data_IF_139848896154
#
_entry.id   IF_139848896154
#
_cell.length_a   1.000
_cell.length_b   1.000
_cell.length_c   1.000
_cell.angle_alpha   90.00
_cell.angle_beta   90.00
_cell.angle_gamma   90.00
#
_symmetry.space_group_name_H-M   'P 1'
#
loop_
_entity.id
_entity.type
_entity.pdbx_description
1 polymer ?
#
# COMPACT_ATOMS: atom_id res chain seq x y z
N UNK A 1 3.27 -22.54 15.00
CA UNK A 1 3.63 -21.18 15.43
C UNK A 1 2.50 -20.24 14.82
N UNK A 2 1.94 -19.67 15.51
CA UNK A 2 0.79 -18.60 15.27
C UNK A 2 1.83 -17.14 14.97
N UNK A 3 2.01 -16.81 13.63
CA UNK A 3 2.72 -15.40 13.44
C UNK A 3 1.98 -14.08 13.75
N UNK A 4 0.57 -14.23 14.00
CA UNK A 4 -0.13 -13.01 14.61
C UNK A 4 -0.96 -13.36 16.22
N UNK A 5 -1.13 -13.00 16.89
CA UNK A 5 -2.28 -13.16 18.39
C UNK A 5 -3.16 -12.18 18.78
N UNK A 6 -4.32 -12.51 18.73
CA UNK A 6 -5.55 -11.31 19.62
C UNK A 6 -5.30 -10.15 19.06
N UNK A 7 -5.30 -9.95 17.45
CA UNK A 7 -5.31 -8.81 17.15
C UNK A 7 -6.34 -8.07 16.96
N UNK A 8 -6.39 -6.68 17.60
CA UNK A 8 -7.90 -6.37 17.84
C UNK A 8 -7.30 -4.85 17.08
N UNK A 9 -7.77 -4.39 16.06
CA UNK A 9 -7.11 -2.72 15.38
C UNK A 9 -8.28 -2.59 14.53
N UNK A 10 -8.47 -0.87 14.88
CA UNK A 10 -9.49 -0.48 14.55
C UNK A 10 -9.07 1.02 13.29
N UNK A 11 -9.33 0.87 12.22
CA UNK A 11 -8.51 1.89 11.29
C UNK A 11 -9.99 2.91 10.66
N UNK A 12 -9.70 4.20 10.69
CA UNK A 12 -11.15 5.04 10.04
C UNK A 12 -10.29 5.38 8.90
N UNK A 13 -11.82 5.56 8.17
CA UNK A 13 -11.12 6.02 6.88
C UNK A 13 -10.10 7.56 6.82
N UNK A 14 -9.70 7.53 6.24
CA UNK A 14 -8.52 8.47 6.55
C UNK A 14 -7.61 8.97 6.97
N UNK A 15 -7.09 7.49 7.89
CA UNK A 15 -6.12 7.55 8.78
C UNK A 15 -4.97 7.18 8.06
N UNK A 16 -3.87 8.24 8.84
CA UNK A 16 -2.18 7.39 8.21
C UNK A 16 -2.07 6.82 9.25
N UNK A 17 -1.36 5.60 9.27
CA UNK A 17 -1.16 4.36 10.01
C UNK A 17 0.34 3.56 9.99
N UNK A 18 1.36 4.50 10.62
CA UNK A 18 2.40 3.51 10.73
C UNK A 18 2.37 1.83 11.49
N UNK A 19 2.54 0.60 10.96
CA UNK A 19 2.98 -0.51 11.64
C UNK A 19 4.57 -0.81 11.27
N UNK A 20 5.00 -0.46 12.68
CA UNK A 20 6.66 -0.88 13.22
C UNK A 20 6.57 -2.10 13.32
N UNK A 21 8.36 -2.43 13.77
CA UNK A 21 8.47 -3.99 14.57
C UNK A 21 9.59 -4.42 13.98
N UNK A 22 10.45 -5.49 14.79
CA UNK A 22 11.69 -6.08 13.77
C UNK A 22 11.42 -6.94 12.79
N UNK A 23 12.27 -7.28 11.91
CA UNK A 23 12.06 -7.84 10.81
C UNK A 23 11.11 -9.38 11.46
N UNK A 24 10.35 -9.72 10.81
CA UNK A 24 9.71 -10.92 11.15
C UNK A 24 8.47 -11.46 12.10
N UNK A 25 8.47 -9.95 12.83
CA UNK A 25 7.54 -9.78 13.31
C UNK A 25 6.25 -9.57 13.19
N UNK A 26 5.47 -10.05 11.99
CA UNK A 26 4.49 -10.07 11.54
C UNK A 26 4.10 -8.83 10.60
N UNK A 27 4.12 -7.97 10.62
CA UNK A 27 4.17 -6.98 9.90
C UNK A 27 3.56 -6.85 8.11
N UNK A 28 4.23 -7.58 7.59
CA UNK A 28 3.65 -8.28 6.24
C UNK A 28 2.24 -8.88 6.14
N UNK A 29 2.48 -9.62 7.49
CA UNK A 29 0.79 -10.95 7.57
C UNK A 29 0.08 -9.75 7.63
N UNK A 30 0.44 -8.83 8.78
CA UNK A 30 -0.66 -7.80 8.99
C UNK A 30 -1.12 -7.40 7.55
N UNK A 31 -0.43 -6.53 6.74
CA UNK A 31 -0.74 -6.02 5.89
C UNK A 31 -1.43 -6.74 4.81
N UNK A 32 -0.85 -7.90 4.85
CA UNK A 32 -1.88 -9.08 3.81
C UNK A 32 -3.26 -9.64 4.42
N UNK A 33 -3.58 -9.52 5.47
CA UNK A 33 -4.76 -9.89 6.46
C UNK A 33 -5.95 -8.95 5.76
N UNK A 34 -4.92 -7.15 6.24
CA UNK A 34 -6.27 -5.96 5.81
C UNK A 34 -6.28 -6.05 4.68
N UNK A 35 -6.05 -6.18 3.64
CA UNK A 35 -5.76 -6.30 2.11
C UNK A 35 -6.29 -7.00 1.45
N UNK A 36 -6.87 -8.10 2.13
CA UNK A 36 -7.93 -9.66 1.93
C UNK A 36 -6.82 -10.61 0.95
N UNK A 37 -5.17 -10.16 0.96
CA UNK A 37 -4.65 -11.20 0.13
C UNK A 37 -4.42 -12.28 0.83
N UNK A 38 -4.30 -12.68 2.36
CA UNK A 38 -4.28 -13.76 3.24
C UNK A 38 -5.62 -14.25 3.69
N UNK A 39 -6.41 -15.46 4.20
CA UNK A 39 -7.04 -14.92 5.11
C UNK A 39 -6.56 -15.41 6.87
N UNK A 40 -7.21 -14.61 7.57
CA UNK A 40 -6.93 -15.27 9.58
C UNK A 40 -7.31 -16.83 9.32
N UNK A 41 -6.52 -17.20 9.83
CA UNK A 41 -7.26 -19.15 11.01
C UNK A 41 -8.03 -18.79 11.48
N UNK A 42 -8.60 -17.81 12.53
CA UNK A 42 -9.15 -17.29 13.36
C UNK A 42 -9.30 -15.64 13.32
N UNK A 43 -10.54 -15.72 14.42
CA UNK A 43 -11.24 -14.15 14.24
C UNK A 43 -11.91 -13.43 13.31
N UNK A 44 -11.92 -12.17 12.95
CA UNK A 44 -12.88 -11.70 11.90
C UNK A 44 -12.10 -10.60 11.45
N UNK A 45 -12.25 -10.11 10.01
CA UNK A 45 -11.88 -9.09 9.78
C UNK A 45 -13.41 -8.37 8.99
N UNK A 46 -13.53 -6.94 9.34
CA UNK A 46 -15.02 -6.38 8.97
C UNK A 46 -14.31 -5.17 8.27
N UNK A 47 -14.72 -5.29 6.88
CA UNK A 47 -13.80 -3.69 5.75
C UNK A 47 -15.93 -3.35 5.74
N UNK A 48 -16.03 -2.16 5.70
CA UNK A 48 -17.29 -1.11 5.70
C UNK A 48 -18.50 -1.88 5.52
N UNK A 49 -18.66 -2.37 7.27
CA UNK A 49 -19.62 -3.31 7.92
C UNK A 49 -20.00 -4.78 6.95
N UNK A 50 -18.80 -5.21 6.02
CA UNK A 50 -19.02 -6.39 5.87
C UNK A 50 -17.96 -7.29 6.33
N UNK A 51 -18.50 -8.46 6.75
CA UNK A 51 -17.32 -9.40 7.25
C UNK A 51 -16.44 -10.40 6.17
N UNK A 52 -15.42 -9.55 5.88
CA UNK A 52 -14.56 -10.33 4.71
C UNK A 52 -14.41 -11.88 4.79
N UNK A 53 -14.20 -12.66 5.87
CA UNK A 53 -14.30 -13.79 6.07
C UNK A 53 -14.84 -14.56 5.33
N UNK A 54 -16.13 -13.88 5.18
CA UNK A 54 -17.38 -14.95 4.88
C UNK A 54 -17.76 -14.57 2.89
N UNK A 55 -16.79 -13.67 2.12
CA UNK A 55 -16.75 -13.20 1.05
C UNK A 55 -16.90 -14.77 -0.13
N UNK A 56 -17.32 -15.06 -0.93
CA UNK A 56 -16.84 -16.15 -1.77
C UNK A 56 -15.92 -15.48 -2.57
N UNK A 57 -15.31 -16.48 -3.81
CA UNK A 57 -14.57 -16.03 -4.67
C UNK A 57 -14.79 -14.88 -5.63
N UNK A 58 -15.72 -14.79 -6.22
CA UNK A 58 -16.58 -13.74 -7.09
C UNK A 58 -16.46 -12.54 -6.59
N UNK A 59 -16.73 -12.36 -5.10
CA UNK A 59 -17.04 -10.79 -4.68
C UNK A 59 -15.52 -10.48 -4.15
N UNK A 60 -14.55 -11.54 -3.82
CA UNK A 60 -13.15 -10.72 -3.08
C UNK A 60 -12.71 -9.56 -4.24
N UNK A 61 -12.31 -10.47 -5.67
CA UNK A 61 -12.25 -8.95 -6.43
C UNK A 61 -12.47 -7.52 -6.25
N UNK A 62 -14.01 -7.51 -6.06
CA UNK A 62 -14.25 -6.48 -5.68
C UNK A 62 -13.87 -5.28 -4.52
N UNK A 63 -13.88 -6.36 -3.53
CA UNK A 63 -13.11 -5.66 -2.34
C UNK A 63 -11.69 -5.30 -2.57
N UNK A 64 -11.09 -6.36 -3.42
CA UNK A 64 -9.37 -6.19 -3.31
C UNK A 64 -9.07 -4.76 -4.54
N UNK A 65 -10.03 -4.58 -5.35
CA UNK A 65 -10.19 -3.25 -5.99
C UNK A 65 -10.33 -1.70 -5.06
N UNK A 66 -10.31 -1.96 -3.63
CA UNK A 66 -10.97 -1.28 -2.74
C UNK A 66 -9.03 -0.97 -1.73
N UNK A 67 -8.03 -1.65 -2.34
CA UNK A 67 -6.88 -1.58 -2.04
C UNK A 67 -5.99 -1.25 -3.13
N UNK A 68 -4.41 -0.46 -2.38
CA UNK A 68 -3.41 -0.02 -3.29
C UNK A 68 -2.43 -1.08 -2.48
N UNK A 69 -1.70 -2.18 -3.30
CA UNK A 69 -0.43 -2.58 -2.37
C UNK A 69 0.15 -2.27 -2.96
N UNK A 70 1.31 -2.22 -2.11
CA UNK A 70 2.86 -1.91 -2.57
C UNK A 70 3.41 -3.03 -1.95
N UNK A 71 4.32 -3.66 -2.46
CA UNK A 71 5.36 -5.36 -1.79
C UNK A 71 6.60 -4.86 -1.48
N UNK A 72 7.19 -4.80 -0.53
CA UNK A 72 8.40 -4.86 -0.29
C UNK A 72 9.50 -5.35 -1.66
N UNK A 73 9.05 -6.16 -2.32
CA UNK A 73 9.40 -6.96 -3.45
C UNK A 73 9.13 -6.42 -5.12
N UNK A 74 8.35 -4.86 -4.63
CA UNK A 74 7.83 -4.16 -5.87
C UNK A 74 6.54 -5.36 -6.54
N UNK A 75 6.99 -6.51 -6.83
CA UNK A 75 6.02 -7.82 -7.66
C UNK A 75 5.96 -6.70 -9.03
N UNK A 76 6.61 -6.15 -9.65
CA UNK A 76 6.86 -6.02 -11.03
C UNK A 76 7.01 -7.03 -12.31
N UNK A 77 5.80 -6.56 -13.35
CA UNK A 77 6.14 -7.64 -14.53
C UNK A 77 7.25 -7.40 -15.50
N UNK A 78 8.19 -7.89 -15.39
CA UNK A 78 9.70 -7.31 -15.80
C UNK A 78 9.78 -8.30 -17.66
N UNK A 79 8.48 -9.08 -17.94
CA UNK A 79 8.40 -8.79 -19.91
C UNK A 79 7.22 -7.87 -19.67
N UNK A 80 6.83 -6.91 -19.38
CA UNK A 80 6.19 -5.42 -19.68
C UNK A 80 6.73 -4.12 -19.48
N UNK A 81 6.58 -3.39 -20.34
CA UNK A 81 6.90 -2.05 -20.46
C UNK A 81 6.39 -1.09 -18.77
N UNK A 82 6.70 0.01 -18.66
CA UNK A 82 5.81 0.73 -17.19
C UNK A 82 4.73 0.71 -17.47
N UNK A 83 4.34 1.22 -18.84
CA UNK A 83 3.18 1.45 -18.86
C UNK A 83 2.00 0.09 -18.70
N UNK A 84 2.25 -0.75 -19.62
CA UNK A 84 1.73 -2.00 -18.98
C UNK A 84 1.77 -2.51 -18.06
N UNK A 85 2.40 -2.47 -16.90
CA UNK A 85 2.87 -2.80 -15.17
C UNK A 85 1.69 -1.76 -14.93
N UNK A 86 1.69 -0.48 -15.25
CA UNK A 86 0.50 0.38 -14.54
C UNK A 86 -0.93 -0.26 -15.16
N UNK A 87 -1.29 -0.35 -16.34
CA UNK A 87 -2.27 -0.46 -16.97
C UNK A 87 -3.01 -1.76 -16.80
N UNK A 88 -1.75 -2.54 -15.81
CA UNK A 88 -3.04 -4.21 -15.38
C UNK A 88 -3.94 -3.78 -14.52
N UNK A 89 -4.04 -3.33 -13.32
CA UNK A 89 -5.39 -2.97 -12.53
C UNK A 89 -6.41 -2.54 -13.50
N UNK A 90 -6.54 -1.84 -14.33
CA UNK A 90 -7.62 -1.16 -15.29
C UNK A 90 -7.67 -2.10 -16.02
N UNK A 91 -6.60 -2.62 -17.12
CA UNK A 91 -7.58 -3.80 -18.07
C UNK A 91 -8.35 -4.86 -17.48
N UNK A 92 -7.53 -5.40 -16.18
CA UNK A 92 -8.54 -6.19 -15.34
C UNK A 92 -10.05 -5.94 -14.93
N UNK A 93 -9.98 -4.85 -14.55
CA UNK A 93 -11.47 -4.02 -14.29
C UNK A 93 -12.34 -3.48 -15.50
N UNK A 94 -11.86 -4.20 -16.86
CA UNK A 94 -12.36 -4.15 -18.05
C UNK A 94 -13.09 -2.71 -18.68
N UNK A 95 -11.84 -1.75 -18.25
CA UNK A 95 -11.88 -0.40 -18.77
C UNK A 95 -11.65 0.06 -20.09
N UNK A 96 -12.55 1.53 -20.54
CA UNK A 96 -12.38 1.40 -21.85
C UNK A 96 -10.38 1.72 -21.85
N UNK A 97 -10.30 1.28 -23.15
CA UNK A 97 -8.52 1.42 -23.61
C UNK A 97 -8.08 3.14 -23.58
N UNK A 98 -9.24 4.08 -23.92
CA UNK A 98 -8.75 5.59 -23.80
C UNK A 98 -8.86 6.31 -22.29
N UNK A 99 -9.73 5.52 -21.36
CA UNK A 99 -9.64 5.81 -20.22
C UNK A 99 -8.07 5.09 -19.51
N UNK A 100 -8.48 3.60 -19.73
CA UNK A 100 -6.48 3.15 -19.31
C UNK A 100 -5.69 4.50 -19.50
N UNK A 101 -5.59 4.96 -20.99
CA UNK A 101 -4.45 5.21 -21.52
C UNK A 101 -3.86 6.79 -20.36
N UNK A 102 -5.21 7.16 -20.21
CA UNK A 102 -5.12 8.75 -19.52
C UNK A 102 -4.87 8.55 -18.12
N UNK A 103 -5.44 7.54 -17.42
CA UNK A 103 -5.18 7.33 -16.05
C UNK A 103 -3.66 6.81 -15.69
N UNK A 104 -2.96 6.09 -16.78
CA UNK A 104 -1.73 5.48 -16.74
C UNK A 104 -0.81 6.63 -16.90
N UNK A 105 -1.49 7.35 -17.62
CA UNK A 105 0.18 9.00 -17.49
C UNK A 105 -0.12 9.52 -16.69
N UNK A 106 -1.32 9.72 -16.40
CA UNK A 106 -1.45 10.43 -15.01
C UNK A 106 -0.81 9.98 -13.83
N UNK A 107 -1.14 8.86 -13.31
CA UNK A 107 -0.42 7.95 -12.73
C UNK A 107 1.18 7.81 -12.68
N UNK A 108 1.85 7.72 -14.22
CA UNK A 108 2.98 7.53 -14.16
C UNK A 108 3.68 9.13 -13.92
N UNK A 109 2.75 9.77 -14.28
CA UNK A 109 3.13 11.31 -14.17
C UNK A 109 3.15 12.21 -12.72
N UNK A 110 2.24 11.41 -11.88
CA UNK A 110 2.46 11.78 -10.09
C UNK A 110 3.58 11.06 -9.66
N UNK A 111 3.93 9.91 -9.84
CA UNK A 111 5.33 9.58 -9.52
C UNK A 111 6.83 9.94 -10.58
N UNK A 112 6.90 10.85 -11.36
CA UNK A 112 7.90 11.20 -12.13
C UNK A 112 8.58 10.33 -12.93
N UNK A 113 7.64 9.58 -13.60
CA UNK A 113 7.94 8.62 -14.49
C UNK A 113 7.16 8.53 -16.33
N UNK A 114 6.78 9.81 -16.40
CA UNK A 114 6.06 9.78 -17.67
C UNK A 114 6.74 9.52 -18.75
N UNK A 115 7.66 9.94 -18.73
CA UNK A 115 9.17 10.00 -19.69
C UNK A 115 9.73 8.75 -19.99
N UNK A 116 9.23 7.86 -18.89
CA UNK A 116 9.79 6.29 -18.91
C UNK A 116 8.72 5.55 -19.53
N UNK A 117 7.38 5.95 -19.64
CA UNK A 117 6.50 4.83 -19.82
C UNK A 117 6.63 3.36 -20.64
N UNK A 118 7.67 3.51 -21.96
CA UNK A 118 7.95 2.26 -22.68
C UNK A 118 9.03 1.47 -22.09
N UNK A 119 9.92 2.73 -20.73
CA UNK A 119 10.84 1.69 -20.41
C UNK A 119 10.39 -0.01 -19.63
N UNK A 120 11.51 -0.69 -20.11
CA UNK A 120 11.04 -2.04 -18.89
C UNK A 120 11.24 -1.57 -18.03
N UNK A 121 10.80 -2.22 -16.85
CA UNK A 121 11.18 -2.22 -15.23
C UNK A 121 12.98 -2.77 -15.23
N UNK A 122 13.94 -3.38 -15.80
CA UNK A 122 14.60 -4.07 -15.82
C UNK A 122 15.81 -3.01 -15.52
N UNK A 123 15.50 -1.46 -16.54
CA UNK A 123 16.15 -0.86 -16.97
C UNK A 123 16.35 0.31 -15.66
N UNK A 124 14.99 0.36 -15.12
CA UNK A 124 14.86 1.71 -14.12
C UNK A 124 15.44 1.02 -12.59
N UNK A 125 16.53 2.24 -12.06
CA UNK A 125 16.75 2.43 -10.57
C UNK A 125 15.84 1.73 -9.71
N UNK A 126 16.64 1.25 -8.33
CA UNK A 126 15.64 0.66 -7.62
C UNK A 126 14.22 1.74 -6.97
N UNK A 127 14.86 2.68 -6.65
CA UNK A 127 13.99 4.13 -6.36
C UNK A 127 12.46 4.13 -7.77
N UNK A 128 12.90 4.03 -8.79
CA UNK A 128 12.38 4.29 -9.87
C UNK A 128 11.31 2.87 -9.89
N UNK A 129 11.90 1.64 -9.83
CA UNK A 129 11.25 0.24 -9.54
C UNK A 129 10.02 0.64 -8.61
N UNK A 130 10.08 1.15 -7.27
CA UNK A 130 9.86 1.66 -6.02
C UNK A 130 8.32 2.72 -6.58
N UNK A 131 8.60 3.76 -7.31
CA UNK A 131 7.90 4.91 -7.87
C UNK A 131 6.64 3.86 -8.72
N UNK A 132 7.33 2.96 -10.08
CA UNK A 132 6.80 2.59 -10.42
C UNK A 132 5.30 1.39 -9.98
N UNK A 133 5.36 0.83 -8.65
CA UNK A 133 5.32 0.02 -7.89
C UNK A 133 4.09 0.42 -7.55
N UNK A 134 4.37 1.97 -7.19
CA UNK A 134 3.03 2.87 -6.29
C UNK A 134 2.55 3.57 -7.67
N UNK A 135 2.85 3.80 -8.49
CA UNK A 135 1.61 4.22 -9.67
C UNK A 135 1.09 3.22 -10.09
N UNK A 136 1.26 1.59 -10.11
CA UNK A 136 0.11 0.74 -10.61
C UNK A 136 -0.92 0.57 -9.33
N UNK A 137 -0.13 1.16 -7.81
CA UNK A 137 -0.86 0.72 -6.49
C UNK A 137 -2.23 2.02 -6.74
N UNK A 138 -1.99 3.28 -6.80
CA UNK A 138 -2.96 4.37 -6.79
C UNK A 138 -3.57 4.22 -8.42
N UNK A 139 -3.16 3.90 -9.57
CA UNK A 139 -3.89 4.11 -10.68
C UNK A 139 -5.44 3.40 -10.66
N UNK A 140 -5.81 2.53 -10.18
CA UNK A 140 -7.43 2.56 -9.95
C UNK A 140 -7.79 3.24 -8.78
N UNK A 141 -7.36 4.23 -7.84
CA UNK A 141 -7.89 5.20 -7.69
C UNK A 141 -8.68 3.98 -5.75
N UNK A 142 -7.78 3.53 -5.55
CA UNK A 142 -8.49 2.84 -4.31
C UNK A 142 -8.71 3.72 -2.68
N UNK A 143 -9.10 3.26 -1.79
CA UNK A 143 -10.01 4.28 -0.93
C UNK A 143 -8.66 3.84 0.11
N UNK A 144 -8.08 3.00 0.11
CA UNK A 144 -7.03 2.44 1.07
C UNK A 144 -5.47 2.37 0.36
N UNK A 145 -4.60 2.45 0.59
CA UNK A 145 -3.33 2.39 0.40
C UNK A 145 -2.28 2.12 1.81
N UNK A 146 -2.25 0.77 1.06
CA UNK A 146 -0.34 -0.39 1.78
C UNK A 146 0.46 -0.24 1.26
N UNK A 147 1.41 -0.09 1.76
CA UNK A 147 2.95 -0.14 1.35
C UNK A 147 3.55 -1.14 2.47
N UNK A 148 4.44 -1.89 2.01
CA UNK A 148 5.20 -2.92 3.03
C UNK A 148 6.59 -2.86 2.84
N UNK A 149 7.07 -1.74 3.91
CA UNK A 149 8.54 -1.60 4.08
C UNK A 149 8.82 -0.37 2.50
N UNK A 150 8.06 0.26 2.07
CA UNK A 150 8.17 1.30 0.84
C UNK A 150 10.00 1.81 0.91
N UNK A 151 10.35 2.53 1.94
CA UNK A 151 11.51 2.86 1.63
C UNK A 151 12.83 2.50 2.09
N UNK A 152 12.44 0.67 2.76
CA UNK A 152 13.53 0.23 2.94
C UNK A 152 14.89 0.36 1.52
N UNK A 153 15.87 0.01 2.52
CA UNK A 153 17.03 0.44 1.54
C UNK A 153 17.43 1.50 0.78
N UNK A 154 16.34 2.62 0.63
CA UNK A 154 16.53 3.84 -0.07
C UNK A 154 17.66 4.67 1.07
N UNK A 155 17.83 5.71 0.20
CA UNK A 155 18.75 7.22 0.57
C UNK A 155 17.85 7.89 0.99
N UNK A 156 17.93 8.87 2.27
CA UNK A 156 17.06 9.65 2.82
C UNK A 156 16.34 10.42 1.70
N UNK A 157 16.68 10.97 0.85
CA UNK A 157 16.08 11.84 -0.11
C UNK A 157 15.38 11.24 -0.54
N UNK A 158 15.45 10.14 -1.37
CA UNK A 158 14.18 9.00 -2.18
C UNK A 158 13.20 8.88 -1.24
N UNK A 159 13.79 8.41 -0.19
CA UNK A 159 12.89 7.84 0.92
C UNK A 159 11.92 9.04 1.78
N UNK A 160 12.17 10.43 1.42
CA UNK A 160 11.62 11.56 1.62
C UNK A 160 10.42 11.60 0.26
N UNK A 161 11.35 11.63 -0.60
CA UNK A 161 10.21 11.61 -2.03
C UNK A 161 8.54 10.74 -2.00
N UNK A 162 9.39 9.11 -1.71
CA UNK A 162 8.20 8.57 -1.38
C UNK A 162 7.53 8.50 -0.79
N UNK A 163 7.60 9.32 1.49
CA UNK A 163 7.01 9.67 1.97
C UNK A 163 5.80 10.36 1.15
N UNK A 164 6.51 11.61 0.86
CA UNK A 164 5.74 12.62 0.57
C UNK A 164 4.40 12.12 -0.93
N UNK A 165 4.73 11.68 -1.42
CA UNK A 165 4.18 11.04 -2.02
C UNK A 165 2.88 10.05 -1.39
N UNK A 166 3.16 9.46 -0.63
CA UNK A 166 2.05 8.76 0.43
C UNK A 166 1.26 9.87 0.93
N UNK A 167 2.12 11.04 1.60
CA UNK A 167 1.46 11.92 2.45
C UNK A 167 0.52 12.89 1.18
N UNK A 168 0.83 12.58 0.11
CA UNK A 168 -0.05 13.63 -0.66
C UNK A 168 -1.49 13.01 -0.97
N UNK A 169 -1.46 11.52 -1.01
CA UNK A 169 -2.65 10.70 -1.09
C UNK A 169 -3.66 10.74 0.21
N UNK A 170 -3.02 10.58 1.61
CA UNK A 170 -3.70 11.35 2.89
C UNK A 170 -4.37 12.17 2.87
N UNK A 171 -3.82 13.36 2.55
CA UNK A 171 -4.12 14.81 2.64
C UNK A 171 -5.51 14.82 1.49
N UNK A 172 -5.90 13.98 0.26
CA UNK A 172 -6.58 13.82 -0.01
C UNK A 172 -7.78 12.66 0.30
N UNK A 173 -7.63 12.24 1.52
CA UNK A 173 -8.83 11.70 2.40
C UNK A 173 -8.11 9.76 2.00
N UNK A 174 -7.44 9.28 1.56
CA UNK A 174 -6.66 8.33 1.44
C UNK A 174 -6.30 7.90 2.87
N UNK A 175 -6.93 6.35 2.98
CA UNK A 175 -6.35 5.84 4.05
C UNK A 175 -5.04 5.11 3.98
N UNK A 176 -4.01 5.53 4.58
CA UNK A 176 -2.67 5.20 4.17
C UNK A 176 -2.02 4.50 5.49
N UNK A 177 -1.64 2.91 4.89
CA UNK A 177 -1.27 1.94 5.83
C UNK A 177 0.06 2.05 5.65
N UNK A 178 1.27 2.21 6.49
CA UNK A 178 3.13 1.96 5.92
C UNK A 178 3.74 0.82 7.24
N UNK A 179 3.90 0.22 6.68
CA UNK A 179 4.87 -0.65 7.47
C UNK A 179 6.33 -0.62 7.33
N UNK A 180 7.09 -0.58 8.49
CA UNK A 180 8.46 -0.14 8.71
C UNK A 180 8.91 -0.35 9.61
N UNK A 181 10.71 -0.57 9.94
CA UNK A 181 11.18 -0.89 11.36
C UNK A 181 11.17 0.14 12.66
N UNK A 182 11.03 1.58 12.13
CA UNK A 182 10.38 2.62 12.76
C UNK A 182 9.68 3.75 11.90
N UNK A 183 8.95 4.00 12.53
CA UNK A 183 8.10 5.48 12.09
C UNK A 183 8.91 6.50 12.09
N UNK A 184 8.69 7.03 10.75
CA UNK A 184 8.92 8.25 10.03
C UNK A 184 8.75 9.18 10.53
N UNK A 185 9.68 10.54 11.01
CA UNK A 185 9.44 11.34 11.69
C UNK A 185 8.57 12.43 11.04
N UNK A 186 7.36 12.90 11.43
CA UNK A 186 6.50 13.43 10.93
C UNK A 186 5.22 14.49 11.85
N UNK A 187 5.03 15.71 11.23
CA UNK A 187 4.71 16.23 11.46
C UNK A 187 2.31 16.03 11.49
N UNK A 188 2.76 15.16 10.68
CA UNK A 188 1.37 15.02 10.41
C UNK A 188 0.57 13.72 11.38
N UNK A 189 -0.57 13.98 11.69
CA UNK A 189 -1.29 13.17 12.14
C UNK A 189 -1.46 12.06 12.11
N UNK A 190 -1.05 11.25 12.94
CA UNK A 190 -0.93 9.49 12.90
C UNK A 190 -1.24 8.64 13.90
N UNK A 191 -1.62 7.54 13.29
CA UNK A 191 -1.53 6.26 14.38
C UNK A 191 -0.67 5.53 14.45
N UNK A 192 0.38 5.42 15.18
CA UNK A 192 1.30 4.35 15.44
C UNK A 192 1.06 3.08 15.72
N UNK A 193 1.44 1.77 15.66
CA UNK A 193 0.92 0.66 16.25
C UNK A 193 2.31 -0.60 15.59
N UNK A 194 2.66 -0.72 16.95
CA UNK A 194 4.09 -1.54 17.06
C UNK A 194 3.76 -3.35 17.25
N UNK A 195 4.27 -3.84 16.35
CA UNK A 195 4.18 -6.07 16.50
C UNK A 195 5.50 -5.97 17.12
N UNK A 196 4.87 -6.82 18.04
CA UNK A 196 6.21 -7.70 18.96
C UNK A 196 5.37 -9.18 19.59
N UNK A 197 6.31 -9.73 19.01
CA UNK A 197 6.45 -11.47 18.90
C UNK A 197 4.93 -12.27 18.82
N UNK A 198 4.15 -11.00 17.53
CA UNK A 198 2.74 -11.78 17.07
C UNK A 198 1.82 -10.34 17.57
N UNK A 199 1.93 -10.50 18.66
CA UNK A 199 0.93 -8.94 18.86
C UNK A 199 1.64 -7.28 19.01
N UNK A 200 -0.13 -6.74 18.61
CA UNK A 200 0.28 -5.22 18.28
C UNK A 200 -0.55 -4.65 19.36
N UNK A 201 0.49 -3.42 19.58
CA UNK A 201 0.09 -2.22 20.49
C UNK A 201 -0.32 -1.06 19.94
N UNK A 202 -1.05 -0.29 20.05
CA UNK A 202 -0.67 1.12 19.85
C UNK A 202 0.21 2.10 21.08
N UNK A 203 1.03 2.32 20.16
CA UNK A 203 2.37 2.96 21.07
C UNK A 203 2.07 4.44 20.96
N UNK A 204 1.43 4.92 19.69
CA UNK A 204 1.01 6.58 19.59
C UNK A 204 0.09 7.01 19.08
N UNK A 205 -1.29 7.69 19.11
CA UNK A 205 -1.80 8.63 18.57
C UNK A 205 -1.25 10.12 18.65
N UNK A 206 -0.54 10.47 17.20
CA UNK A 206 -0.10 11.99 17.47
C UNK A 206 -0.86 12.60 16.77
N UNK A 207 -1.17 13.59 17.53
CA UNK A 207 -2.22 14.75 17.08
C UNK A 207 -1.45 15.75 15.91
N UNK A 208 -2.04 16.57 15.11
CA UNK A 208 -1.47 17.72 14.57
C UNK A 208 -1.02 18.49 15.18
N UNK A 209 0.29 18.56 15.57
CA UNK A 209 1.11 19.72 15.98
C UNK A 209 0.36 21.05 14.98
N UNK A 210 -0.44 21.87 16.04
CA UNK A 210 -0.93 23.12 15.67
C UNK A 210 0.42 24.35 15.72
#
# INVERSE_FOLDING_TARGET
MDVLQDINLEIDAGDLIFVTGSSGAGKSTLLKLISAVERPSSGTIVFENQNINYLNKNEMPYLRRKFGMIFQDHKLLYDRDCFDNVALPLQINELDPSDISRRVRAALNKVGLLNKEKLMPITLSGGEQQRLAIARAIVSRPSILIADEPIANLDKNYASEIMNIFYSFHQVGVTVIISSHEAPTTTIKHKEFNINQGKLNLEKNVPLLT
#
